data_IF_463561442272
#
_entry.id   IF_463561442272
#
_cell.length_a   1.000
_cell.length_b   1.000
_cell.length_c   1.000
_cell.angle_alpha   90.00
_cell.angle_beta   90.00
_cell.angle_gamma   90.00
#
_symmetry.space_group_name_H-M   'P 1'
#
loop_
_entity.id
_entity.type
_entity.pdbx_description
1 polymer ?
#
# COMPACT_ATOMS: atom_id res chain seq x y z
N UNK A 1 -5.19 7.02 -8.03
CA UNK A 1 -4.69 7.96 -7.87
C UNK A 1 -3.58 7.66 -9.63
N UNK A 2 -3.68 8.17 -10.17
CA UNK A 2 -2.57 7.52 -11.27
C UNK A 2 -1.34 8.01 -11.54
N UNK A 3 -0.35 6.96 -11.46
CA UNK A 3 1.19 7.39 -11.03
C UNK A 3 2.32 6.52 -11.63
N UNK A 4 3.32 6.80 -12.06
CA UNK A 4 4.14 5.86 -12.60
C UNK A 4 5.36 5.74 -11.64
N UNK A 5 5.87 4.61 -11.06
CA UNK A 5 6.96 4.52 -9.84
C UNK A 5 8.19 4.65 -9.83
N UNK A 6 8.61 4.86 -8.87
CA UNK A 6 10.18 4.96 -9.38
C UNK A 6 10.68 3.33 -8.99
N UNK A 7 11.68 3.12 -10.14
CA UNK A 7 12.06 1.85 -9.79
C UNK A 7 13.88 1.95 -8.88
N UNK A 8 14.00 1.23 -8.04
CA UNK A 8 15.81 0.78 -7.64
C UNK A 8 15.65 -0.09 -6.46
N UNK A 9 16.65 -0.83 -6.05
CA UNK A 9 16.97 -1.21 -4.31
C UNK A 9 16.71 -0.09 -3.66
N UNK A 10 16.15 -0.07 -2.38
CA UNK A 10 15.71 0.93 -1.26
C UNK A 10 14.92 1.51 -1.55
N UNK A 11 13.95 1.92 -2.39
CA UNK A 11 13.18 2.76 -3.01
C UNK A 11 11.95 2.21 -2.48
N UNK A 12 10.72 2.65 -1.58
CA UNK A 12 9.84 1.89 -1.17
C UNK A 12 8.39 3.38 -1.05
N UNK A 13 7.96 3.61 -2.44
CA UNK A 13 7.09 4.31 -2.75
C UNK A 13 5.57 3.87 -2.78
N UNK A 14 4.56 4.50 -1.87
CA UNK A 14 3.20 4.76 -0.89
C UNK A 14 2.39 5.39 -1.60
N UNK A 15 1.16 4.89 -1.46
CA UNK A 15 0.41 5.70 -1.61
C UNK A 15 -0.89 5.19 -0.66
N UNK A 16 -0.94 6.14 0.43
CA UNK A 16 -1.08 5.33 2.19
C UNK A 16 -2.39 6.64 2.44
N UNK A 17 -3.16 6.24 3.76
CA UNK A 17 -3.84 6.98 4.45
C UNK A 17 -3.72 6.89 5.94
N UNK A 18 -4.05 8.08 6.82
CA UNK A 18 -3.69 7.82 8.62
C UNK A 18 -5.22 8.14 8.81
N UNK A 19 -5.62 7.47 10.36
CA UNK A 19 -6.47 8.25 11.05
C UNK A 19 -6.43 9.85 10.81
N UNK A 20 -7.20 10.61 10.93
CA UNK A 20 -7.24 12.32 11.01
C UNK A 20 -7.11 12.43 13.09
N UNK A 21 -7.52 11.04 13.64
CA UNK A 21 -7.06 11.02 15.35
C UNK A 21 -5.65 10.87 15.25
N UNK A 22 -4.45 10.42 14.61
CA UNK A 22 -3.29 10.37 15.03
C UNK A 22 -2.57 10.82 15.86
N UNK A 23 -2.77 12.53 16.24
CA UNK A 23 -2.03 13.16 17.12
C UNK A 23 -2.77 12.66 18.43
N UNK A 24 -3.96 11.67 18.77
CA UNK A 24 -4.84 11.85 19.72
C UNK A 24 -4.71 9.99 20.43
N UNK A 25 -4.61 9.49 19.43
CA UNK A 25 -4.29 8.01 19.74
C UNK A 25 -3.29 6.87 19.10
N UNK A 26 -2.56 7.87 18.72
CA UNK A 26 -0.86 7.43 17.95
C UNK A 26 -1.34 6.15 16.94
N UNK A 27 -0.57 5.80 16.25
CA UNK A 27 -0.52 4.54 15.70
C UNK A 27 -0.11 3.17 15.40
N UNK A 28 -0.91 2.08 16.14
CA UNK A 28 -1.59 1.89 15.21
C UNK A 28 -3.51 2.39 15.37
N UNK A 29 -3.30 2.68 16.39
CA UNK A 29 -4.74 3.05 16.70
C UNK A 29 -5.68 3.96 15.84
N UNK A 30 -5.28 4.93 15.13
CA UNK A 30 -5.78 5.63 14.38
C UNK A 30 -5.67 5.22 12.95
N UNK A 31 -5.66 3.82 12.72
CA UNK A 31 -6.17 3.05 11.45
C UNK A 31 -4.91 3.78 10.48
N UNK A 32 -4.68 2.63 9.25
CA UNK A 32 -3.42 2.83 7.92
C UNK A 32 -4.48 2.01 6.80
N UNK A 33 -4.77 2.89 6.05
CA UNK A 33 -4.63 2.02 4.29
C UNK A 33 -3.85 2.42 3.71
N UNK A 34 -3.19 1.34 3.15
CA UNK A 34 -2.05 1.35 1.91
C UNK A 34 -2.95 0.99 0.78
N UNK A 35 -3.23 2.02 0.29
CA UNK A 35 -3.73 1.81 -1.07
C UNK A 35 -2.96 1.09 -2.19
N UNK A 36 -1.54 1.41 -2.17
CA UNK A 36 -0.23 0.78 -3.07
C UNK A 36 0.97 1.42 -1.91
N UNK A 37 1.84 0.05 -1.86
CA UNK A 37 3.16 0.09 -1.28
C UNK A 37 4.05 -0.84 -2.64
N UNK A 38 4.88 -0.23 -2.84
CA UNK A 38 6.27 -1.08 -3.68
C UNK A 38 7.17 -0.99 -2.49
N UNK A 39 8.12 -2.13 -2.90
CA UNK A 39 9.88 -2.34 -1.69
C UNK A 39 10.44 -2.73 -2.91
N UNK A 40 10.78 -1.58 -3.75
CA UNK A 40 11.86 -1.46 -4.50
C UNK A 40 13.27 -2.62 -3.85
N UNK A 41 13.67 -3.61 -4.83
CA UNK A 41 14.59 -3.93 -4.97
C UNK A 41 14.86 -5.17 -6.17
N UNK A 42 14.61 -4.75 -7.44
CA UNK A 42 14.97 -5.42 -9.02
C UNK A 42 13.97 -6.37 -9.43
N UNK A 43 14.02 -6.86 -9.91
CA UNK A 43 12.93 -7.04 -11.64
C UNK A 43 11.59 -8.41 -10.88
N UNK A 44 12.21 -8.40 -9.51
CA UNK A 44 11.22 -9.18 -9.16
C UNK A 44 9.82 -8.45 -8.27
N UNK A 45 10.75 -7.31 -7.45
CA UNK A 45 10.47 -6.45 -6.08
C UNK A 45 9.62 -5.69 -7.06
N UNK A 46 9.81 -4.78 -7.97
CA UNK A 46 9.91 -4.01 -8.85
C UNK A 46 8.43 -4.14 -9.78
N UNK A 47 7.85 -5.37 -9.31
CA UNK A 47 6.64 -5.98 -10.13
C UNK A 47 5.44 -5.82 -9.64
N UNK A 48 5.17 -5.65 -8.16
CA UNK A 48 4.90 -6.60 -7.45
C UNK A 48 4.21 -5.13 -5.98
N UNK A 49 3.01 -4.97 -5.93
CA UNK A 49 2.81 -4.24 -4.95
C UNK A 49 1.94 -4.70 -3.88
N UNK A 50 1.87 -3.80 -2.91
CA UNK A 50 0.94 -4.43 -1.80
C UNK A 50 -0.39 -3.58 -1.31
N UNK A 51 -1.43 -4.31 -1.06
CA UNK A 51 -2.40 -2.95 -0.31
C UNK A 51 -2.62 -3.56 0.84
N UNK A 52 -2.59 -2.73 1.98
CA UNK A 52 -2.56 -3.18 3.33
C UNK A 52 -3.17 -2.22 4.09
N UNK A 53 -4.20 -2.55 5.37
CA UNK A 53 -4.80 -2.34 6.13
C UNK A 53 -4.10 -2.42 7.25
N UNK A 54 -3.91 -1.45 8.30
CA UNK A 54 -3.47 -1.58 9.73
C UNK A 54 -4.38 -0.94 10.91
N UNK A 55 -4.32 -1.89 11.74
CA UNK A 55 -5.25 -1.15 13.35
C UNK A 55 -4.57 -1.78 14.68
N UNK A 56 -5.45 -1.44 15.62
CA UNK A 56 -4.94 -1.55 16.84
C UNK A 56 -5.93 -3.04 17.12
N UNK A 57 -5.70 -3.65 17.62
CA UNK A 57 -6.23 -5.76 18.21
C UNK A 57 -5.92 -5.81 19.15
N UNK A 58 -6.75 -4.35 20.52
CA UNK A 58 -6.53 -5.28 22.24
C UNK A 58 -5.51 -4.24 22.57
N UNK A 59 -4.85 -3.35 21.70
CA UNK A 59 -3.55 -2.92 22.17
C UNK A 59 -2.19 -3.20 21.70
N UNK A 60 -2.66 -4.46 20.05
CA UNK A 60 -1.21 -5.13 19.35
C UNK A 60 -1.81 -4.46 17.98
N UNK A 61 -0.63 -4.14 17.14
CA UNK A 61 -0.68 -3.55 16.09
C UNK A 61 -1.24 -5.45 15.19
N UNK A 62 -2.66 -5.22 14.56
CA UNK A 62 -2.67 -5.97 13.48
C UNK A 62 -2.53 -5.69 11.83
N UNK A 63 -2.76 -6.45 11.13
CA UNK A 63 -2.67 -5.88 9.40
C UNK A 63 -3.43 -7.04 8.75
N UNK A 64 -3.88 -6.59 7.76
CA UNK A 64 -4.38 -7.56 6.87
C UNK A 64 -4.21 -6.90 5.05
N UNK A 65 -3.78 -7.49 4.46
CA UNK A 65 -3.44 -7.46 2.96
C UNK A 65 -3.41 -8.25 1.94
N UNK A 66 -3.03 -8.03 0.76
CA UNK A 66 -2.93 -8.79 -0.60
C UNK A 66 -2.05 -8.23 -1.38
N UNK A 67 -1.50 -8.82 -2.61
CA UNK A 67 -0.14 -8.28 -3.32
C UNK A 67 -0.56 -8.39 -4.83
N UNK A 68 -0.45 -7.63 -5.81
CA UNK A 68 -0.46 -7.74 -7.15
C UNK A 68 0.95 -7.56 -7.88
N UNK A 69 0.76 -8.44 -8.95
CA UNK A 69 2.09 -8.81 -9.48
C UNK A 69 1.78 -8.71 -10.71
N UNK A 70 2.78 -7.31 -11.54
CA UNK A 70 2.34 -7.63 -13.30
C UNK A 70 3.10 -8.66 -13.83
N UNK A 71 2.94 -9.06 -14.83
CA UNK A 71 3.30 -10.49 -15.81
C UNK A 71 4.75 -10.34 -15.82
N UNK A 72 5.85 -11.86 -16.51
CA UNK A 72 6.82 -11.36 -16.51
C UNK A 72 7.43 -10.68 -17.30
N UNK A 73 8.49 -9.45 -16.70
CA UNK A 73 9.35 -8.52 -17.88
C UNK A 73 8.33 -7.42 -17.58
N UNK A 74 7.39 -7.08 -16.97
CA UNK A 74 6.62 -6.14 -16.65
C UNK A 74 7.24 -4.86 -15.53
N UNK A 75 7.40 -4.00 -15.41
CA UNK A 75 7.63 -3.23 -13.86
C UNK A 75 7.06 -1.72 -13.89
N UNK A 76 6.23 -1.49 -12.56
CA UNK A 76 5.33 -0.27 -12.17
C UNK A 76 6.25 0.71 -12.55
N UNK A 77 7.27 1.05 -12.97
CA UNK A 77 8.23 2.25 -13.29
C UNK A 77 8.25 2.62 -14.72
N UNK A 78 7.81 1.68 -15.64
CA UNK A 78 7.96 1.59 -17.28
C UNK A 78 6.47 2.30 -17.50
N UNK A 79 5.58 2.34 -16.95
CA UNK A 79 4.30 3.34 -17.59
C UNK A 79 3.30 3.26 -16.14
N UNK A 80 2.09 4.62 -16.64
CA UNK A 80 1.52 5.08 -15.57
C UNK A 80 0.12 4.51 -15.52
N UNK A 81 0.55 3.74 -13.90
CA UNK A 81 -0.58 2.60 -13.67
C UNK A 81 -1.86 3.78 -12.64
N UNK A 82 -3.27 3.42 -12.69
CA UNK A 82 -4.47 3.70 -11.94
C UNK A 82 -4.38 2.49 -10.36
N UNK A 83 -4.11 3.11 -9.32
CA UNK A 83 -4.31 2.63 -8.17
C UNK A 83 -5.57 3.14 -7.63
N UNK A 84 -5.94 2.40 -7.07
CA UNK A 84 -7.62 2.89 -6.06
C UNK A 84 -8.37 1.71 -5.03
N UNK A 85 -8.82 1.91 -4.58
CA UNK A 85 -9.48 1.63 -3.61
C UNK A 85 -11.24 1.98 -3.59
N UNK A 86 -12.07 0.91 -3.27
CA UNK A 86 -13.46 1.16 -3.33
C UNK A 86 -13.54 0.76 -1.56
N UNK A 87 -14.03 1.91 -0.78
CA UNK A 87 -13.95 1.87 0.54
C UNK A 87 -15.85 2.09 0.89
N UNK A 88 -16.57 1.17 1.44
CA UNK A 88 -17.67 1.05 2.28
C UNK A 88 -17.72 0.65 3.73
N UNK A 89 -18.75 1.05 4.28
CA UNK A 89 -18.99 0.27 5.71
C UNK A 89 -18.41 -0.65 6.04
N UNK A 90 -18.40 -1.52 4.97
CA UNK A 90 -18.12 -3.17 5.31
C UNK A 90 -16.72 -3.47 4.96
N UNK A 91 -16.36 -2.94 3.76
CA UNK A 91 -14.91 -3.36 2.81
C UNK A 91 -14.21 -2.70 2.36
N UNK A 92 -13.10 -2.78 2.10
CA UNK A 92 -11.78 -2.37 1.64
C UNK A 92 -11.84 -3.35 0.09
N UNK A 93 -11.57 -2.54 -0.85
CA UNK A 93 -11.31 -3.31 -2.01
C UNK A 93 -9.88 -2.60 -3.01
N UNK A 94 -9.19 -3.11 -2.53
CA UNK A 94 -7.62 -2.61 -3.84
C UNK A 94 -7.78 -2.94 -5.06
#
# INVERSE_FOLDING_TARGET
MRAKLPESRGTWPAIWMLGDNINTVSWPACGEIDIMELIGGGPFNDRTIYGTVHWDDGGSQASFGDSNSLPNGEVYAEEFHVFSIIWNESSIKF
#
